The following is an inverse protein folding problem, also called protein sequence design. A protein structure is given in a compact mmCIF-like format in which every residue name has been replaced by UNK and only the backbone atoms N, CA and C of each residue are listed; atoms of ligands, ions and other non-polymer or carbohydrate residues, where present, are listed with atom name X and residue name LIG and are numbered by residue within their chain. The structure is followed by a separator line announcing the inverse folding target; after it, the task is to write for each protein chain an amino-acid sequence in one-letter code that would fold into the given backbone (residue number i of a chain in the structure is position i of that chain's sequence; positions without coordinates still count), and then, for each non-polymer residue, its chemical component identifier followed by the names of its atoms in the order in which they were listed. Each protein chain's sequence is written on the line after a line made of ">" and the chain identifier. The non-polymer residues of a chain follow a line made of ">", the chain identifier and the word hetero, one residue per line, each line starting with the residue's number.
data_IF_208529707693
#
_entry.id   IF_208529707693
#
_cell.length_a   1.000
_cell.length_b   1.000
_cell.length_c   1.000
_cell.angle_alpha   90.00
_cell.angle_beta   90.00
_cell.angle_gamma   90.00
#
_symmetry.space_group_name_H-M   'P 1'
#
loop_
_entity.id
_entity.type
_entity.pdbx_description
1 polymer ?
#
# COMPACT_ATOMS: atom_id res chain seq x y z
N UNK A 1 -8.57 -10.25 8.52
CA UNK A 1 -9.25 -9.21 7.78
C UNK A 1 -8.84 -7.81 8.94
N UNK A 2 -9.39 -7.72 10.26
CA UNK A 2 -8.86 -7.02 11.45
C UNK A 2 -7.41 -6.11 11.18
N UNK A 3 -6.39 -7.26 10.99
CA UNK A 3 -5.38 -6.51 10.86
C UNK A 3 -4.81 -5.90 9.57
N UNK A 4 -5.50 -6.52 8.55
CA UNK A 4 -5.33 -6.00 7.35
C UNK A 4 -6.04 -4.36 7.04
N UNK A 5 -7.20 -4.49 7.65
CA UNK A 5 -8.26 -3.34 7.71
C UNK A 5 -7.98 -1.67 8.39
N UNK A 6 -7.97 -2.60 9.66
CA UNK A 6 -7.48 -2.09 11.31
C UNK A 6 -6.07 -1.41 11.42
N UNK A 7 -4.94 -2.44 11.08
CA UNK A 7 -3.94 -2.26 11.74
C UNK A 7 -4.08 -3.22 13.22
N UNK A 8 -4.75 -3.85 13.41
CA UNK A 8 -5.33 -4.59 14.68
C UNK A 8 -4.21 -6.07 14.34
N UNK A 9 -3.28 -6.18 15.60
CA UNK A 9 -2.71 -7.28 15.49
C UNK A 9 -2.75 -8.39 16.69
N UNK A 10 -3.75 -7.77 17.74
CA UNK A 10 -4.13 -8.58 18.63
C UNK A 10 -4.09 -9.82 18.85
N UNK A 11 -5.23 -10.07 17.88
CA UNK A 11 -5.62 -11.49 17.58
C UNK A 11 -4.88 -12.27 16.71
N UNK A 12 -3.35 -11.99 15.66
CA UNK A 12 -2.83 -13.05 15.32
C UNK A 12 -1.93 -13.63 16.47
N UNK A 13 -1.79 -14.98 16.28
CA UNK A 13 -1.08 -15.84 17.30
C UNK A 13 0.49 -15.78 16.75
N UNK A 14 1.31 -15.87 17.71
CA UNK A 14 2.44 -16.08 17.70
C UNK A 14 3.40 -17.01 16.26
N UNK A 15 2.88 -17.64 16.22
CA UNK A 15 2.83 -19.00 15.62
C UNK A 15 2.79 -18.29 14.04
N UNK A 16 1.53 -18.27 13.59
CA UNK A 16 0.78 -17.70 12.55
C UNK A 16 1.88 -16.61 11.82
N UNK A 17 2.01 -15.53 13.35
CA UNK A 17 3.16 -14.33 12.36
C UNK A 17 4.22 -14.82 12.02
N UNK A 18 4.95 -15.61 12.63
CA UNK A 18 6.51 -16.22 12.56
C UNK A 18 6.22 -17.00 11.01
N UNK A 19 4.92 -17.74 10.75
CA UNK A 19 4.96 -18.49 9.56
C UNK A 19 5.31 -17.23 8.06
N UNK A 20 4.17 -16.18 8.16
CA UNK A 20 4.07 -15.19 7.41
C UNK A 20 5.75 -14.22 7.51
N UNK A 21 6.20 -14.23 8.39
CA UNK A 21 8.20 -14.18 8.28
C UNK A 21 8.77 -14.48 8.18
N UNK A 22 8.38 -15.84 7.91
CA UNK A 22 9.12 -16.68 6.91
C UNK A 22 8.84 -17.12 5.49
N UNK A 23 7.84 -16.73 5.25
CA UNK A 23 7.65 -16.52 3.75
C UNK A 23 7.78 -15.65 3.20
N UNK A 24 8.14 -14.43 4.13
CA UNK A 24 8.40 -12.92 3.78
C UNK A 24 7.38 -12.26 2.87
N UNK A 25 6.09 -12.75 3.57
CA UNK A 25 4.89 -12.11 3.38
C UNK A 25 3.90 -11.84 4.61
N UNK A 26 5.18 -11.44 5.45
CA UNK A 26 4.55 -10.23 6.94
C UNK A 26 4.28 -8.82 6.17
N UNK A 27 4.70 -8.58 5.27
CA UNK A 27 4.12 -7.10 4.76
C UNK A 27 2.68 -6.73 4.79
N UNK A 28 2.37 -7.90 4.35
CA UNK A 28 0.36 -8.11 4.28
C UNK A 28 0.28 -8.22 5.33
N UNK A 29 0.37 -8.80 6.63
CA UNK A 29 -0.01 -8.28 8.18
C UNK A 29 -0.04 -6.95 8.81
N UNK A 30 0.39 -5.91 7.76
CA UNK A 30 0.07 -4.78 8.29
C UNK A 30 -0.40 -3.42 6.85
N UNK A 31 -0.48 -2.98 7.62
CA UNK A 31 -1.56 -1.94 6.54
C UNK A 31 -0.28 -1.11 5.57
N UNK A 32 -0.01 -1.56 4.31
CA UNK A 32 0.88 -1.56 3.11
C UNK A 32 0.29 0.05 2.61
N UNK A 33 1.59 0.54 2.41
CA UNK A 33 1.02 1.64 0.77
C UNK A 33 0.65 1.34 -0.67
N UNK A 34 0.68 -0.31 -0.62
CA UNK A 34 -0.92 -0.69 -1.91
C UNK A 34 -2.08 -0.05 -1.35
N UNK A 35 -2.27 -0.16 0.31
CA UNK A 35 -3.97 -0.77 1.01
C UNK A 35 -4.04 0.83 0.71
N UNK A 36 -3.47 2.03 0.94
CA UNK A 36 -3.57 3.71 1.10
C UNK A 36 -3.66 3.99 -0.39
N UNK A 37 -2.87 3.61 -1.40
CA UNK A 37 -2.86 3.84 -2.82
C UNK A 37 -4.27 3.07 -3.71
N UNK A 38 -4.49 1.99 -3.43
CA UNK A 38 -5.91 1.51 -3.94
C UNK A 38 -6.99 2.50 -3.29
N UNK A 39 -7.34 2.59 -1.78
CA UNK A 39 -8.26 3.33 -1.07
C UNK A 39 -8.24 4.75 -1.87
N UNK A 40 -7.40 5.36 -1.48
CA UNK A 40 -7.57 6.86 -1.71
C UNK A 40 -7.99 6.82 -3.20
N UNK A 41 -6.88 6.39 -3.85
CA UNK A 41 -7.43 6.93 -5.53
C UNK A 41 -8.59 5.90 -6.14
N UNK A 42 -9.37 5.02 -5.77
CA UNK A 42 -10.25 4.53 -5.95
C UNK A 42 -11.16 5.99 -5.62
N UNK A 43 -11.01 6.13 -4.41
CA UNK A 43 -12.00 7.07 -3.54
C UNK A 43 -12.11 8.41 -4.11
N UNK A 44 -10.96 8.80 -5.12
CA UNK A 44 -10.66 9.89 -5.16
C UNK A 44 -11.46 9.69 -7.13
N UNK A 45 -10.90 8.74 -7.43
CA UNK A 45 -11.79 8.70 -8.98
C UNK A 45 -13.19 8.80 -8.76
N UNK A 46 -13.82 7.83 -8.01
CA UNK A 46 -15.26 8.38 -7.53
C UNK A 46 -16.01 9.71 -7.02
N UNK A 47 -15.37 10.14 -6.18
CA UNK A 47 -15.55 11.67 -5.77
C UNK A 47 -15.85 12.43 -6.91
N UNK A 48 -14.64 12.22 -7.74
CA UNK A 48 -14.55 13.25 -9.21
C UNK A 48 -15.02 13.13 -9.99
N UNK A 49 -15.78 11.99 -10.38
CA UNK A 49 -16.94 11.56 -10.89
C UNK A 49 -18.29 12.40 -10.81
N UNK A 50 -18.75 12.25 -9.02
CA UNK A 50 -20.36 12.60 -8.23
C UNK A 50 -19.40 14.08 -8.54
N UNK A 51 -18.51 14.62 -8.40
CA UNK A 51 -18.35 16.16 -7.80
C UNK A 51 -18.05 17.27 -9.26
N UNK A 52 -17.36 16.61 -9.81
CA UNK A 52 -16.84 17.19 -11.44
C UNK A 52 -15.68 17.67 -11.24
N UNK A 53 -15.58 17.82 -9.86
CA UNK A 53 -13.99 19.25 -8.91
C UNK A 53 -12.77 18.08 -8.54
N UNK A 54 -11.72 18.81 -9.01
CA UNK A 54 -10.55 17.70 -9.10
C UNK A 54 -10.70 18.28 -7.23
N UNK A 55 -10.97 19.73 -7.47
CA UNK A 55 -10.05 20.10 -5.65
C UNK A 55 -11.04 19.49 -4.49
N UNK A 56 -12.76 19.73 -4.77
CA UNK A 56 -13.45 18.79 -4.25
C UNK A 56 -13.26 17.40 -3.95
N UNK A 57 -13.02 16.63 -4.63
CA UNK A 57 -12.72 14.92 -4.74
C UNK A 57 -11.28 15.21 -3.60
N UNK A 58 -10.15 15.68 -4.34
CA UNK A 58 -8.61 15.76 -3.74
C UNK A 58 -8.82 16.08 -2.24
N UNK A 59 -9.20 16.74 -1.76
CA UNK A 59 -9.92 17.41 -0.31
C UNK A 59 -10.95 16.58 0.52
N UNK A 60 -11.62 16.08 -0.10
CA UNK A 60 -12.55 15.12 0.09
C UNK A 60 -11.77 13.58 0.58
N UNK A 61 -11.63 13.18 -0.54
CA UNK A 61 -10.28 11.88 -0.43
C UNK A 61 -8.82 11.97 0.43
N UNK A 62 -8.23 13.01 0.64
CA UNK A 62 -7.30 13.44 1.64
C UNK A 62 -7.69 13.58 2.74
N UNK A 63 -8.93 13.89 3.28
CA UNK A 63 -9.32 14.25 4.41
C UNK A 63 -9.83 12.40 4.71
N UNK A 64 -10.82 11.59 4.06
CA UNK A 64 -10.99 10.50 4.49
C UNK A 64 -9.15 9.46 4.81
N UNK A 65 -8.33 9.38 3.88
CA UNK A 65 -7.25 9.14 4.06
C UNK A 65 -6.19 9.04 5.14
N UNK A 66 -6.62 10.29 5.55
CA UNK A 66 -5.94 11.18 6.74
C UNK A 66 -6.84 10.35 8.19
N UNK A 67 -7.87 10.58 8.34
CA UNK A 67 -8.74 9.58 9.38
C UNK A 67 -8.68 8.33 9.40
N UNK A 68 -8.28 7.38 8.41
CA UNK A 68 -7.90 6.19 8.21
C UNK A 68 -6.47 5.91 8.85
N UNK A 69 -5.48 6.51 7.75
CA UNK A 69 -4.51 6.81 8.74
C UNK A 69 -4.57 6.82 10.29
N UNK A 70 -4.92 7.75 10.44
CA UNK A 70 -5.09 7.76 12.33
C UNK A 70 -5.72 6.55 12.54
N UNK A 71 -6.67 6.11 12.72
CA UNK A 71 -7.21 4.99 12.85
C UNK A 71 -6.65 3.52 12.96
N UNK A 72 -5.60 4.02 12.24
CA UNK A 72 -4.68 2.27 12.30
C UNK A 72 -3.04 2.86 12.18
N UNK A 73 -3.22 4.34 13.33
CA UNK A 73 -2.27 4.08 14.27
C UNK A 73 -0.70 4.24 13.41
N UNK A 74 -0.66 5.29 12.56
CA UNK A 74 -0.11 6.35 11.70
C UNK A 74 1.57 5.45 11.27
N UNK A 75 1.47 4.14 11.03
CA UNK A 75 2.62 3.44 10.88
C UNK A 75 3.51 3.88 9.65
N UNK A 76 4.76 3.66 9.82
CA UNK A 76 5.75 4.75 8.92
C UNK A 76 5.03 4.61 7.41
N UNK A 77 4.96 3.55 7.53
CA UNK A 77 4.71 3.09 5.80
C UNK A 77 3.41 3.82 5.52
N UNK A 78 2.74 4.06 6.20
CA UNK A 78 0.97 4.23 5.96
C UNK A 78 1.36 5.92 5.70
N UNK A 79 2.09 6.99 6.34
CA UNK A 79 2.36 8.01 6.85
C UNK A 79 2.98 8.58 5.11
N UNK A 80 3.83 7.52 4.65
CA UNK A 80 4.73 7.37 3.40
C UNK A 80 3.74 7.56 2.56
N UNK A 81 2.59 6.78 2.07
CA UNK A 81 1.64 6.30 1.57
C UNK A 81 0.89 7.65 1.16
N UNK A 82 0.43 8.06 2.30
CA UNK A 82 -0.28 9.40 2.62
C UNK A 82 -0.01 10.83 1.98
N UNK A 83 1.38 10.76 2.42
CA UNK A 83 2.26 11.59 1.70
C UNK A 83 2.35 11.43 0.12
N UNK A 84 2.73 10.86 -0.17
CA UNK A 84 2.74 10.15 -2.35
C UNK A 84 1.48 10.37 -2.34
N UNK A 85 0.36 9.93 -1.55
CA UNK A 85 -0.74 10.03 -2.67
C UNK A 85 -1.50 11.50 -2.54
N UNK A 86 -1.13 12.20 -1.47
CA UNK A 86 -1.41 13.87 -1.40
C UNK A 86 -0.41 14.78 -2.51
N UNK A 87 0.62 14.75 -2.80
CA UNK A 87 1.30 14.67 -4.04
C UNK A 87 0.83 14.59 -4.93
N UNK A 88 0.46 13.27 -5.16
CA UNK A 88 -0.21 12.87 -6.44
C UNK A 88 -1.63 13.95 -6.87
N UNK A 89 -2.25 13.56 -5.54
CA UNK A 89 -3.21 14.37 -5.73
C UNK A 89 -3.51 15.89 -6.51
N UNK A 90 -2.55 16.75 -5.81
CA UNK A 90 -2.01 17.97 -5.87
C UNK A 90 -1.50 18.15 -7.01
N UNK A 91 -0.89 17.09 -7.21
CA UNK A 91 -0.12 16.81 -8.85
C UNK A 91 -1.06 17.24 -10.01
N UNK A 92 -2.54 16.55 -10.11
CA UNK A 92 -3.77 16.11 -10.85
C UNK A 92 -4.45 17.69 -10.76
N UNK A 93 -4.41 18.05 -9.48
CA UNK A 93 -5.40 19.32 -9.43
C UNK A 93 -4.78 20.60 -10.28
N UNK A 94 -3.51 20.66 -10.47
CA UNK A 94 -2.11 21.19 -10.75
C UNK A 94 -2.55 20.81 -12.50
N UNK A 95 -2.92 19.66 -13.23
CA UNK A 95 -2.59 19.33 -14.47
C UNK A 95 -1.53 18.36 -14.26
N UNK A 96 -1.07 18.34 -13.95
CA UNK A 96 0.22 17.74 -14.33
C UNK A 96 0.71 15.85 -13.53
N UNK A 97 1.41 15.26 -14.02
CA UNK A 97 1.11 14.08 -12.97
C UNK A 97 2.51 13.39 -12.48
N UNK A 98 2.69 14.47 -10.85
CA UNK A 98 4.19 13.44 -10.11
C UNK A 98 4.78 12.59 -10.52
N UNK A 99 5.76 12.42 -10.90
CA UNK A 99 7.12 10.85 -10.98
C UNK A 99 6.55 10.17 -9.87
N UNK A 100 6.45 9.45 -9.72
CA UNK A 100 6.51 8.49 -8.55
C UNK A 100 8.47 8.36 -7.73
N UNK A 101 9.15 8.64 -8.13
CA UNK A 101 10.68 9.33 -7.66
C UNK A 101 10.41 10.36 -6.80
N UNK A 102 9.84 11.61 -6.98
CA UNK A 102 9.84 12.99 -6.58
C UNK A 102 9.00 12.88 -5.90
N UNK A 103 7.75 12.08 -6.08
CA UNK A 103 6.68 11.87 -4.76
C UNK A 103 7.23 11.33 -3.91
N UNK A 104 8.24 10.14 -3.57
CA UNK A 104 8.61 9.53 -2.46
C UNK A 104 9.93 9.84 -1.74
N UNK A 105 10.75 11.06 -3.11
CA UNK A 105 12.24 11.63 -2.24
C UNK A 105 11.19 12.70 -1.14
N UNK A 106 10.02 13.43 -1.57
CA UNK A 106 9.82 14.48 -0.71
C UNK A 106 8.72 13.68 0.49
N UNK A 107 8.16 12.48 -0.20
CA UNK A 107 7.83 11.94 1.36
C UNK A 107 8.91 11.73 2.34
N UNK A 108 10.17 10.88 1.77
CA UNK A 108 11.31 10.50 2.55
C UNK A 108 11.94 11.90 3.25
N UNK A 109 11.79 12.92 2.73
CA UNK A 109 12.57 14.68 3.30
C UNK A 109 11.15 14.79 4.71
N UNK A 110 10.33 14.58 4.21
CA UNK A 110 8.97 15.26 5.23
C UNK A 110 8.81 14.39 6.65
N UNK A 111 9.38 12.74 6.24
CA UNK A 111 9.35 12.19 7.16
C UNK A 111 10.50 12.26 7.89
N UNK A 112 11.88 12.31 7.75
CA UNK A 112 12.89 12.90 8.27
C UNK A 112 13.15 13.98 8.74
N UNK A 113 12.37 14.88 8.30
CA UNK A 113 12.41 16.05 8.96
C UNK A 113 11.46 16.28 10.46
N UNK A 114 10.62 15.53 10.28
CA UNK A 114 9.81 14.83 11.60
C UNK A 114 10.14 14.27 12.77
N UNK A 115 10.78 13.38 11.96
CA UNK A 115 11.01 12.23 13.01
C UNK A 115 12.82 11.57 12.45
N UNK A 116 14.04 12.61 12.99
CA UNK A 116 15.38 12.10 11.76
C UNK A 116 15.66 10.64 12.51
N UNK A 117 14.97 9.86 13.66
CA UNK A 117 15.81 8.22 14.05
C UNK A 117 14.47 7.84 12.42
N UNK A 118 13.49 8.06 12.34
CA UNK A 118 12.57 7.03 11.05
C UNK A 118 13.90 6.52 10.04
N UNK A 119 14.79 7.25 9.47
CA UNK A 119 16.02 6.56 8.36
C UNK A 119 16.37 6.05 8.77
N UNK A 120 16.58 5.38 10.13
CA UNK A 120 17.09 4.11 10.53
C UNK A 120 15.87 3.25 10.56
N UNK A 121 14.76 3.30 10.58
CA UNK A 121 13.55 2.33 10.92
C UNK A 121 13.69 1.40 9.95
N UNK A 122 13.56 -0.11 10.63
CA UNK A 122 13.65 -0.85 9.20
C UNK A 122 12.61 -0.90 7.91
N UNK A 123 11.13 -0.70 8.64
CA UNK A 123 9.88 -0.86 7.64
C UNK A 123 10.32 1.01 6.63
N UNK A 124 10.93 1.94 7.45
CA UNK A 124 10.85 3.10 6.35
C UNK A 124 11.77 2.62 5.23
N UNK A 125 13.16 2.40 5.39
CA UNK A 125 14.38 1.60 4.42
C UNK A 125 13.74 0.67 3.71
N UNK A 126 13.21 -0.59 3.88
CA UNK A 126 12.39 -1.37 3.33
C UNK A 126 11.53 -0.86 1.85
N UNK A 127 10.50 0.26 2.73
CA UNK A 127 9.91 0.89 2.14
C UNK A 127 10.07 2.03 0.95
N UNK A 128 11.00 2.34 1.31
CA UNK A 128 11.66 3.29 0.19
C UNK A 128 13.17 2.34 -1.12
N UNK A 129 13.57 1.39 -0.20
CA UNK A 129 13.54 0.56 -1.08
C UNK A 129 13.18 -0.03 -2.31
N UNK A 130 11.92 -0.96 -2.07
CA UNK A 130 11.10 -1.26 -3.16
C UNK A 130 10.55 -0.04 -3.91
N UNK A 131 10.28 1.28 -3.70
CA UNK A 131 9.52 2.06 -4.54
C UNK A 131 10.89 2.47 -5.84
N UNK A 132 12.14 2.68 -4.98
CA UNK A 132 13.34 2.74 -5.65
C UNK A 132 13.63 1.39 -6.62
N UNK A 133 13.15 0.20 -6.19
CA UNK A 133 13.25 -0.95 -7.47
C UNK A 133 12.44 -1.08 -8.08
N UNK A 134 10.87 -0.37 -8.16
CA UNK A 134 10.16 -0.11 -9.05
C UNK A 134 10.57 0.78 -10.05
N UNK A 135 11.11 1.57 -9.88
CA UNK A 135 11.23 3.12 -10.18
C UNK A 135 12.40 2.86 -11.40
N UNK A 136 13.75 1.90 -10.68
CA UNK A 136 15.22 2.10 -11.56
C UNK A 136 15.11 0.64 -12.06
N UNK A 137 15.41 -0.19 -11.47
CA UNK A 137 15.59 -1.84 -11.74
C UNK A 137 14.61 -2.19 -12.44
N UNK A 138 13.26 -1.58 -11.85
CA UNK A 138 11.74 -2.45 -12.35
C UNK A 138 11.48 -1.88 -14.18
N UNK A 139 11.85 -0.57 -14.29
CA UNK A 139 12.02 0.32 -15.31
C UNK A 139 13.41 -0.26 -16.39
N UNK A 140 13.94 -0.41 -15.81
CA UNK A 140 15.09 -1.04 -16.62
C UNK A 140 15.03 -2.79 -17.31
N UNK A 141 14.25 -3.54 -16.25
CA UNK A 141 14.08 -4.97 -16.40
C UNK A 141 13.31 -5.04 -17.92
N UNK A 142 11.96 -4.21 -17.51
CA UNK A 142 10.62 -3.95 -18.17
C UNK A 142 11.45 -3.69 -19.57
N UNK A 143 12.60 -2.74 -20.29
CA UNK A 143 13.16 -2.54 -21.38
C UNK A 143 13.82 -3.41 -22.03
N UNK A 144 14.37 -4.36 -20.76
CA UNK A 144 15.17 -5.55 -21.34
C UNK A 144 14.07 -6.92 -21.57
N UNK A 145 13.41 -6.94 -21.14
CA UNK A 145 12.49 -8.05 -21.03
C UNK A 145 10.95 -7.70 -21.47
N UNK A 146 10.38 -7.20 -22.85
CA UNK A 146 9.51 -6.47 -23.37
C UNK A 146 8.62 -7.42 -23.25
N UNK A 147 7.67 -7.90 -22.49
CA UNK A 147 6.50 -8.93 -22.80
C UNK A 147 5.32 -7.94 -22.94
N UNK A 148 4.40 -8.59 -23.66
CA UNK A 148 2.75 -8.58 -23.55
C UNK A 148 2.15 -8.90 -22.65
N UNK A 149 2.51 -10.38 -21.85
CA UNK A 149 2.21 -11.03 -20.79
C UNK A 149 2.22 -10.58 -19.52
N UNK A 150 1.02 -10.17 -18.76
CA UNK A 150 1.44 -9.30 -17.33
C UNK A 150 2.00 -10.43 -16.52
N UNK A 151 1.58 -11.53 -16.19
CA UNK A 151 2.18 -12.46 -15.17
C UNK A 151 3.50 -12.40 -15.39
N UNK A 152 4.28 -12.42 -16.61
CA UNK A 152 5.80 -11.99 -16.75
C UNK A 152 6.22 -11.03 -16.29
N UNK A 153 5.57 -9.81 -16.71
CA UNK A 153 5.68 -8.19 -16.25
C UNK A 153 5.69 -8.47 -14.63
N UNK A 154 4.63 -8.93 -14.34
CA UNK A 154 4.61 -8.97 -12.73
C UNK A 154 5.65 -9.53 -11.94
N UNK A 155 5.99 -10.50 -12.64
CA UNK A 155 7.32 -11.36 -12.24
C UNK A 155 8.69 -10.78 -12.30
N UNK A 156 9.05 -9.81 -13.36
CA UNK A 156 10.10 -9.23 -13.93
C UNK A 156 9.92 -7.83 -12.50
N UNK A 157 8.89 -7.95 -12.33
CA UNK A 157 8.82 -6.41 -11.36
C UNK A 157 9.21 -6.68 -10.40
N UNK A 158 8.74 -8.15 -9.14
CA UNK A 158 8.95 -8.57 -8.21
C UNK A 158 10.20 -8.82 -8.04
N UNK A 159 10.65 -9.54 -8.72
CA UNK A 159 12.35 -10.04 -8.84
C UNK A 159 12.88 -8.55 -8.61
N UNK A 160 12.40 -7.64 -9.28
CA UNK A 160 12.77 -6.28 -9.08
C UNK A 160 13.38 -5.25 -7.45
N UNK A 161 12.03 -5.85 -7.36
CA UNK A 161 11.71 -5.42 -5.92
C UNK A 161 12.79 -6.00 -5.12
N UNK A 162 12.58 -7.35 -5.12
CA UNK A 162 13.26 -8.63 -4.13
C UNK A 162 15.04 -8.08 -4.65
N UNK A 163 15.18 -8.35 -5.55
CA UNK A 163 16.81 -7.61 -5.74
C UNK A 163 16.93 -6.32 -4.82
N UNK A 164 16.37 -5.31 -4.86
CA UNK A 164 16.33 -3.88 -4.31
C UNK A 164 16.21 -4.03 -2.93
N UNK A 165 15.17 -4.88 -2.31
CA UNK A 165 15.07 -4.99 -0.99
C UNK A 165 15.99 -6.07 0.20
N UNK A 166 16.45 -7.40 -1.08
CA UNK A 166 16.48 -8.20 -0.34
C UNK A 166 17.83 -7.86 0.66
N UNK A 167 18.94 -7.45 0.15
CA UNK A 167 20.29 -7.00 1.41
C UNK A 167 19.50 -6.85 2.86
N UNK A 168 18.61 -5.43 2.81
CA UNK A 168 17.74 -4.86 3.99
C UNK A 168 17.12 -6.34 4.36
N UNK A 169 16.40 -7.22 3.25
CA UNK A 169 15.43 -8.40 4.73
C UNK A 169 17.02 -9.02 5.18
N UNK A 170 17.92 -9.32 4.47
CA UNK A 170 18.62 -10.07 4.97
C UNK A 170 19.52 -9.56 6.19
N UNK A 171 19.96 -8.68 5.90
CA UNK A 171 20.55 -7.41 7.10
C UNK A 171 19.37 -7.41 8.36
N UNK A 172 17.64 -7.22 8.36
CA UNK A 172 17.35 -6.91 9.57
C UNK A 172 16.54 -8.36 9.96
N UNK A 173 16.29 -9.13 9.03
CA UNK A 173 15.59 -10.25 9.25
C UNK A 173 16.11 -11.64 9.65
N UNK A 174 17.81 -11.54 8.88
CA UNK A 174 18.59 -12.57 8.84
C UNK A 174 17.54 -14.02 7.88
N UNK A 175 16.94 -13.45 7.09
CA UNK A 175 16.44 -14.53 6.06
C UNK A 175 15.76 -13.85 4.69
N UNK A 176 16.20 -14.79 3.58
CA UNK A 176 16.10 -14.37 2.24
C UNK A 176 15.02 -15.60 1.90
N UNK A 177 14.17 -15.38 1.87
CA UNK A 177 12.53 -15.86 1.16
C UNK A 177 12.49 -16.07 -0.26
N UNK A 178 13.36 -16.74 -1.00
CA UNK A 178 13.02 -16.56 -2.41
C UNK A 178 11.57 -16.80 -3.08
N UNK A 179 10.43 -17.76 -1.97
CA UNK A 179 9.39 -17.75 -2.69
C UNK A 179 8.66 -17.07 -2.75
N UNK A 180 8.85 -15.76 -1.89
CA UNK A 180 8.01 -15.04 -1.78
C UNK A 180 7.82 -14.05 -3.24
N UNK A 181 8.52 -14.09 -4.12
CA UNK A 181 8.75 -13.64 -6.11
C UNK A 181 7.51 -13.83 -5.99
N UNK A 182 7.27 -15.80 -5.98
CA UNK A 182 6.06 -16.21 -6.67
C UNK A 182 4.81 -16.23 -6.19
N UNK A 183 4.83 -16.14 -4.41
CA UNK A 183 3.82 -16.24 -3.79
C UNK A 183 3.32 -14.44 -3.65
N UNK A 184 3.62 -13.38 -3.61
CA UNK A 184 3.37 -12.55 -4.36
C UNK A 184 2.73 -11.87 -5.44
N UNK A 185 3.25 -12.78 -6.37
CA UNK A 185 2.40 -12.71 -7.79
C UNK A 185 1.13 -13.51 -7.35
N UNK A 186 0.86 -14.07 -6.25
CA UNK A 186 -0.53 -14.85 -6.27
C UNK A 186 -1.29 -13.69 -5.04
N UNK A 187 -0.50 -13.58 -3.97
CA UNK A 187 -1.02 -13.00 -2.75
C UNK A 187 -1.52 -11.46 -2.92
N UNK A 188 -0.65 -10.56 -3.94
CA UNK A 188 -0.85 -9.42 -4.00
C UNK A 188 -2.18 -8.91 -4.80
N UNK A 189 -2.73 -9.39 -5.82
CA UNK A 189 -3.42 -9.78 -6.10
C UNK A 189 -5.06 -9.81 -5.00
N UNK A 190 -4.72 -11.00 -4.94
CA UNK A 190 -6.09 -11.75 -3.94
C UNK A 190 -5.99 -10.56 -2.95
N UNK A 191 -5.48 -10.19 -2.40
CA UNK A 191 -5.52 -8.97 -1.26
C UNK A 191 -6.01 -7.77 -1.60
N UNK A 192 -5.96 -7.48 -2.45
CA UNK A 192 -6.29 -6.07 -3.26
C UNK A 192 -7.69 -6.52 -3.77
N UNK A 193 -8.05 -7.65 -3.86
CA UNK A 193 -9.64 -7.70 -3.70
C UNK A 193 -10.02 -7.59 -2.67
N UNK A 194 -9.73 -8.62 -1.93
CA UNK A 194 -10.17 -8.87 -0.29
C UNK A 194 -10.14 -7.06 0.04
N UNK A 195 -9.81 -6.41 -0.26
CA UNK A 195 -9.55 -5.24 0.56
C UNK A 195 -10.60 -4.18 -0.45
N UNK A 196 -10.83 -4.33 -1.66
CA UNK A 196 -11.92 -3.80 -2.51
C UNK A 196 -13.52 -4.02 -2.46
N UNK A 197 -13.49 -5.33 -2.00
CA UNK A 197 -14.46 -6.21 -1.91
C UNK A 197 -15.02 -6.02 0.09
N UNK A 198 -13.97 -5.76 0.74
CA UNK A 198 -14.12 -5.77 2.39
C UNK A 198 -14.62 -3.33 2.45
N UNK A 199 -14.01 -2.70 1.12
CA UNK A 199 -14.81 -1.52 1.36
C UNK A 199 -16.11 -1.18 0.51
N UNK A 200 -16.79 -1.78 -0.44
CA UNK A 200 -17.59 -1.83 -0.71
C UNK A 200 -18.67 -2.48 0.04
N UNK A 201 -18.49 -3.68 0.65
CA UNK A 201 -20.13 -3.91 1.81
C UNK A 201 -19.73 -3.10 3.08
N UNK A 202 -18.41 -2.72 3.75
CA UNK A 202 -18.51 -1.50 4.51
C UNK A 202 -19.60 -0.19 4.05
N UNK A 203 -19.07 -0.01 2.71
CA UNK A 203 -19.78 1.27 2.13
C UNK A 203 -21.13 0.75 1.61
N UNK A 204 -21.58 -0.43 1.27
CA UNK A 204 -22.94 -1.12 1.40
C UNK A 204 -24.20 -0.68 2.74
N UNK A 205 -23.29 -1.32 3.55
CA UNK A 205 -23.57 -1.76 5.12
C UNK A 205 -24.27 0.26 6.27
N UNK A 206 -23.40 0.96 5.56
CA UNK A 206 -22.96 2.40 5.57
C UNK A 206 -24.32 2.63 5.03
N UNK A 207 -25.04 2.51 3.68
CA UNK A 207 -26.08 3.42 2.87
C UNK A 207 -27.44 2.60 3.10
N UNK A 208 -27.21 1.04 3.60
CA UNK A 208 -28.11 0.60 4.08
C UNK A 208 -28.33 -0.37 5.50
N UNK A 209 -28.21 0.67 6.47
CA UNK A 209 -28.54 -0.15 7.73
C UNK A 209 -29.33 -1.13 7.67
N UNK A 210 -30.91 -1.36 7.02
CA UNK A 210 -31.80 -2.23 6.93
C UNK A 210 -31.28 -3.74 6.81
N UNK A 211 -30.56 -4.35 6.11
CA UNK A 211 -29.47 -5.61 5.76
C UNK A 211 -29.10 -6.19 6.57
N UNK A 212 -28.68 -5.76 7.49
CA UNK A 212 -27.91 -6.54 9.12
C UNK A 212 -28.94 -6.40 9.98
N UNK A 213 -30.34 -5.99 10.18
CA UNK A 213 -31.77 -6.39 10.88
C UNK A 213 -32.61 -7.12 10.53
N UNK A 214 -32.23 -7.52 9.55
CA UNK A 214 -32.86 -8.64 9.07
C UNK A 214 -32.94 -10.26 9.45
N UNK A 215 -31.83 -10.57 10.34
CA UNK A 215 -31.34 -11.81 10.75
C UNK A 215 -31.55 -11.97 12.46
N UNK A 216 -31.61 -11.27 13.03
CA UNK A 216 -32.13 -11.69 14.56
C UNK A 216 -33.59 -11.64 14.68
N UNK A 217 -34.52 -11.87 13.89
CA UNK A 217 -36.11 -11.74 13.80
C UNK A 217 -36.47 -13.97 13.26
N UNK A 218 -35.99 -14.67 12.91
CA UNK A 218 -35.65 -16.01 12.43
C UNK A 218 -35.23 -16.74 13.30
#
# INVERSE_FOLDING_TARGET
>A
IKAMLLGDKSGIDRDTKKLFQMNGIAHILAISGVHIAIIGMTLFGVLRRLTGSYMASGIMAISVIVLYGVMTGMASSTVRAMIMMVISVIGQVKGRSPDMLTSAGTASVIQALIDPGIILDAGFQLSFAAVLGMAVPGALMKKLIPTKNKVVSTLVMNLAITLATGPLVIFYYYQFPLYSIFLNLLIVPLVSVIIFVSIVVIAAMLIFPGILQGNEMA
#
